data_IF_133444498017
#
_entry.id   IF_133444498017
#
_cell.length_a   1.000
_cell.length_b   1.000
_cell.length_c   1.000
_cell.angle_alpha   90.00
_cell.angle_beta   90.00
_cell.angle_gamma   90.00
#
_symmetry.space_group_name_H-M   'P 1'
#
loop_
_entity.id
_entity.type
_entity.pdbx_description
1 polymer ?
#
# COMPACT_ATOMS: atom_id res chain seq x y z
N UNK A 1 -0.96 -65.09 -12.44
CA UNK A 1 -0.04 -64.03 -12.28
C UNK A 1 -0.33 -62.68 -12.96
N UNK A 2 -0.95 -61.66 -12.08
CA UNK A 2 -1.40 -60.45 -12.11
C UNK A 2 -0.67 -59.73 -12.06
N UNK A 3 -0.16 -58.54 -13.09
CA UNK A 3 0.74 -57.97 -12.96
C UNK A 3 -0.02 -56.55 -12.56
N UNK A 4 0.57 -55.96 -11.56
CA UNK A 4 0.26 -55.06 -10.89
C UNK A 4 -0.10 -53.89 -11.51
N UNK A 5 -0.75 -52.83 -11.47
CA UNK A 5 -1.04 -51.16 -11.99
C UNK A 5 -0.23 -50.47 -11.21
N UNK A 6 1.30 -50.90 -11.82
CA UNK A 6 2.23 -49.72 -11.07
C UNK A 6 1.66 -48.16 -11.22
N UNK A 7 1.44 -47.54 -10.01
CA UNK A 7 1.02 -46.20 -9.01
C UNK A 7 1.69 -45.79 -10.66
N UNK A 8 0.93 -44.56 -11.16
CA UNK A 8 0.81 -43.81 -12.66
C UNK A 8 1.52 -42.74 -11.44
N UNK A 9 2.67 -41.88 -12.16
CA UNK A 9 3.68 -40.77 -11.98
C UNK A 9 2.70 -39.70 -12.34
N UNK A 10 2.75 -39.00 -10.89
CA UNK A 10 1.72 -38.16 -11.17
C UNK A 10 1.89 -36.91 -12.75
N UNK A 11 0.39 -36.90 -13.25
CA UNK A 11 0.06 -36.10 -14.32
C UNK A 11 0.33 -34.69 -13.64
N UNK A 12 1.27 -34.48 -13.53
CA UNK A 12 1.62 -32.69 -13.05
C UNK A 12 0.66 -31.81 -14.02
N UNK A 13 -0.46 -31.30 -13.25
CA UNK A 13 -1.84 -30.71 -13.81
C UNK A 13 -1.11 -29.65 -15.28
N UNK A 14 -1.61 -29.55 -16.21
CA UNK A 14 -0.80 -28.02 -16.85
C UNK A 14 -1.19 -26.74 -16.10
N UNK A 15 -0.56 -25.95 -15.75
CA UNK A 15 -0.90 -24.75 -14.88
C UNK A 15 -2.59 -23.53 -15.87
N UNK A 16 -3.52 -23.87 -15.29
CA UNK A 16 -4.68 -22.77 -15.87
C UNK A 16 -4.46 -21.43 -15.15
N UNK A 17 -4.92 -20.45 -16.37
CA UNK A 17 -5.11 -19.26 -15.86
C UNK A 17 -6.65 -18.93 -15.11
N UNK A 18 -6.56 -18.14 -13.85
CA UNK A 18 -7.79 -18.29 -13.06
C UNK A 18 -8.81 -17.28 -14.14
N UNK A 19 -8.49 -16.61 -15.12
CA UNK A 19 -9.58 -16.18 -15.91
C UNK A 19 -10.29 -17.14 -16.37
N UNK A 20 -10.17 -18.25 -16.46
CA UNK A 20 -10.73 -19.65 -16.68
C UNK A 20 -11.34 -20.44 -15.87
N UNK A 21 -11.44 -20.18 -14.95
CA UNK A 21 -11.82 -21.02 -13.43
C UNK A 21 -13.01 -19.77 -13.13
N UNK A 22 -14.01 -20.73 -12.10
CA UNK A 22 -14.75 -19.84 -10.71
C UNK A 22 -15.01 -20.84 -10.10
N UNK A 23 -15.47 -20.30 -8.68
CA UNK A 23 -15.21 -20.48 -7.62
C UNK A 23 -16.70 -21.01 -7.49
N UNK A 24 -16.28 -22.56 -6.84
CA UNK A 24 -17.44 -23.40 -6.01
C UNK A 24 -17.80 -22.53 -4.98
N UNK A 25 -19.35 -22.26 -4.63
CA UNK A 25 -19.74 -22.01 -3.34
C UNK A 25 -19.98 -22.75 -2.61
N UNK A 26 -20.68 -23.88 -3.38
CA UNK A 26 -21.38 -25.02 -2.58
C UNK A 26 -23.03 -25.05 -3.20
N UNK A 27 -23.88 -26.02 -2.70
CA UNK A 27 -25.23 -26.44 -2.95
C UNK A 27 -26.18 -25.49 -2.66
N UNK A 28 -27.06 -25.39 -3.49
CA UNK A 28 -28.16 -24.18 -2.71
C UNK A 28 -29.51 -25.13 -3.35
N UNK A 29 -30.50 -24.71 -2.34
CA UNK A 29 -31.74 -24.80 -3.05
C UNK A 29 -32.42 -23.94 -3.93
N UNK A 30 -32.50 -23.77 -5.02
CA UNK A 30 -33.17 -22.25 -5.77
C UNK A 30 -34.40 -23.01 -6.64
N UNK A 31 -34.80 -22.01 -6.68
CA UNK A 31 -36.48 -22.15 -7.46
C UNK A 31 -36.27 -22.68 -9.12
N UNK A 32 -36.67 -23.65 -9.31
CA UNK A 32 -36.38 -23.82 -10.81
C UNK A 32 -37.15 -23.19 -11.56
N UNK A 33 -37.49 -22.87 -13.14
CA UNK A 33 -38.22 -22.41 -13.55
C UNK A 33 -39.61 -22.38 -13.74
N UNK A 34 -39.99 -23.64 -12.84
CA UNK A 34 -41.31 -24.19 -12.36
C UNK A 34 -41.62 -24.04 -10.97
N UNK A 35 -40.76 -22.97 -10.20
CA UNK A 35 -40.94 -22.63 -8.92
C UNK A 35 -40.53 -23.71 -7.87
N UNK A 36 -40.22 -24.80 -8.38
CA UNK A 36 -39.91 -26.15 -7.45
C UNK A 36 -38.46 -25.99 -7.34
N UNK A 37 -38.60 -26.50 -5.66
CA UNK A 37 -36.75 -26.03 -5.03
C UNK A 37 -36.15 -27.10 -5.64
N UNK A 38 -34.76 -27.09 -6.02
CA UNK A 38 -33.86 -27.57 -6.50
C UNK A 38 -32.84 -27.48 -6.38
N UNK A 39 -32.28 -28.63 -5.77
CA UNK A 39 -30.47 -28.44 -5.36
C UNK A 39 -29.45 -28.16 -6.84
N UNK A 40 -29.18 -27.32 -6.59
CA UNK A 40 -28.05 -26.22 -7.84
C UNK A 40 -26.73 -25.40 -7.29
N UNK A 41 -25.39 -26.49 -7.81
CA UNK A 41 -24.71 -25.97 -7.87
C UNK A 41 -24.07 -24.68 -8.33
N UNK A 42 -23.60 -23.81 -7.15
CA UNK A 42 -23.72 -22.50 -7.26
C UNK A 42 -22.19 -22.09 -7.53
N UNK A 43 -21.90 -21.25 -8.35
CA UNK A 43 -20.55 -20.49 -8.87
C UNK A 43 -20.35 -18.99 -8.19
N UNK A 44 -19.21 -18.94 -7.99
CA UNK A 44 -19.22 -17.48 -8.34
C UNK A 44 -18.59 -17.11 -9.68
N UNK A 45 -19.37 -15.63 -10.16
CA UNK A 45 -19.10 -15.11 -11.35
C UNK A 45 -18.05 -14.20 -10.94
N UNK A 46 -18.13 -13.03 -10.10
CA UNK A 46 -17.67 -12.28 -9.47
C UNK A 46 -17.24 -12.01 -8.26
N UNK A 47 -16.04 -12.15 -7.59
CA UNK A 47 -15.80 -11.84 -6.37
C UNK A 47 -14.99 -10.54 -5.77
N UNK A 48 -15.74 -9.79 -5.00
CA UNK A 48 -15.02 -8.62 -4.07
C UNK A 48 -15.00 -8.88 -3.00
N UNK A 49 -13.59 -8.15 -2.67
CA UNK A 49 -12.98 -8.10 -1.32
C UNK A 49 -13.52 -7.07 -0.07
N UNK A 50 -13.51 -7.10 1.28
CA UNK A 50 -13.14 -6.46 2.39
C UNK A 50 -12.86 -5.26 2.34
N UNK A 51 -12.16 -4.56 3.08
CA UNK A 51 -10.95 -3.70 3.01
C UNK A 51 -10.10 -4.07 4.17
N UNK A 52 -8.65 -4.52 3.31
CA UNK A 52 -7.99 -4.88 4.14
C UNK A 52 -7.33 -4.39 5.20
N UNK A 53 -7.24 -4.67 6.12
CA UNK A 53 -6.49 -4.90 7.64
C UNK A 53 -5.63 -5.27 7.72
N UNK A 54 -4.23 -4.43 8.35
CA UNK A 54 -2.58 -5.33 8.64
C UNK A 54 -3.33 -5.89 10.32
N UNK A 55 -2.56 -7.29 10.34
CA UNK A 55 -2.93 -7.44 11.53
C UNK A 55 -1.27 -7.74 12.08
N UNK A 56 -0.93 -7.11 13.38
CA UNK A 56 0.99 -6.92 13.46
C UNK A 56 1.12 -8.25 14.19
N UNK A 57 0.25 -8.63 15.02
CA UNK A 57 0.68 -9.92 15.86
C UNK A 57 0.81 -10.95 14.89
N UNK A 58 -0.32 -11.05 13.70
CA UNK A 58 0.18 -12.41 12.51
C UNK A 58 1.05 -12.01 11.50
N UNK A 59 1.68 -10.92 11.47
CA UNK A 59 2.54 -9.99 10.54
C UNK A 59 1.77 -10.14 9.00
N UNK A 60 0.28 -10.32 8.81
CA UNK A 60 -0.13 -10.40 7.83
C UNK A 60 -1.38 -9.34 7.84
N UNK A 61 -1.44 -9.03 6.25
CA UNK A 61 -2.85 -8.61 5.55
C UNK A 61 -3.96 -8.91 5.77
N UNK A 62 -5.20 -8.88 6.50
CA UNK A 62 -6.42 -9.77 6.40
C UNK A 62 -7.37 -9.28 5.87
N UNK A 63 -8.38 -9.72 4.86
CA UNK A 63 -10.04 -9.27 4.14
C UNK A 63 -10.40 -10.40 4.05
N UNK A 64 -11.63 -10.27 4.00
CA UNK A 64 -12.98 -10.94 3.55
C UNK A 64 -13.06 -11.01 2.03
N UNK A 65 -12.98 -12.19 1.64
CA UNK A 65 -13.96 -12.34 0.22
C UNK A 65 -15.66 -12.64 0.09
N UNK A 66 -15.80 -11.92 -1.10
CA UNK A 66 -17.48 -12.15 -0.95
C UNK A 66 -17.68 -12.28 -2.31
N UNK A 67 -18.74 -13.31 -2.57
CA UNK A 67 -19.60 -13.48 -4.11
C UNK A 67 -20.66 -12.25 -3.95
N UNK A 68 -20.01 -11.28 -5.18
CA UNK A 68 -20.77 -10.14 -5.37
C UNK A 68 -21.48 -10.46 -6.46
N UNK A 69 -21.68 -11.50 -7.19
CA UNK A 69 -22.56 -12.41 -8.02
C UNK A 69 -22.11 -13.76 -8.54
N UNK A 70 -23.46 -14.60 -8.75
CA UNK A 70 -23.09 -15.83 -8.58
C UNK A 70 -23.69 -16.23 -9.73
N UNK A 71 -23.91 -17.61 -10.30
CA UNK A 71 -24.18 -17.79 -11.08
C UNK A 71 -24.40 -20.27 -11.15
N UNK A 72 -25.69 -20.37 -10.60
CA UNK A 72 -27.24 -19.05 -10.89
C UNK A 72 -27.08 -18.17 -10.04
N UNK A 73 -27.69 -17.43 -9.95
CA UNK A 73 -28.39 -16.04 -9.31
C UNK A 73 -28.70 -16.76 -7.78
N UNK A 74 -28.22 -16.25 -6.58
CA UNK A 74 -28.87 -16.43 -5.50
C UNK A 74 -29.88 -15.42 -5.12
N UNK A 75 -31.21 -15.43 -4.88
CA UNK A 75 -32.04 -14.68 -4.64
C UNK A 75 -31.58 -14.04 -3.08
N UNK A 76 -32.41 -12.50 -3.07
CA UNK A 76 -32.12 -12.15 -2.53
C UNK A 76 -33.09 -11.57 -1.27
N UNK A 77 -32.77 -12.19 0.54
CA UNK A 77 -33.41 -12.10 1.36
C UNK A 77 -34.13 -11.04 1.16
N UNK A 78 -35.81 -11.23 1.46
CA UNK A 78 -36.61 -10.13 1.73
C UNK A 78 -36.02 -8.95 2.17
N UNK A 79 -35.98 -7.75 2.65
CA UNK A 79 -35.40 -6.47 3.23
C UNK A 79 -34.03 -6.33 2.93
N UNK A 80 -33.19 -6.92 2.09
CA UNK A 80 -32.07 -7.02 2.00
C UNK A 80 -31.58 -6.04 0.60
N UNK A 81 -31.26 -4.58 0.37
CA UNK A 81 -30.55 -4.06 -1.21
C UNK A 81 -29.72 -5.74 -1.60
N UNK A 82 -29.83 -5.57 -2.97
CA UNK A 82 -29.33 -6.25 -3.77
C UNK A 82 -28.22 -6.23 -4.04
N UNK A 83 -27.40 -4.91 -3.83
CA UNK A 83 -25.70 -4.42 -3.59
C UNK A 83 -25.32 -4.78 -2.33
N UNK A 84 -26.11 -5.12 -1.27
CA UNK A 84 -25.81 -5.43 0.00
C UNK A 84 -25.74 -6.85 0.17
N UNK A 85 -26.65 -8.00 -0.46
CA UNK A 85 -26.46 -9.26 -0.59
C UNK A 85 -25.28 -9.81 -1.56
N UNK A 86 -24.23 -10.08 -0.04
CA UNK A 86 -23.14 -10.70 -0.66
C UNK A 86 -22.74 -11.76 0.27
N UNK A 87 -22.41 -13.41 -0.43
CA UNK A 87 -22.06 -14.36 0.58
C UNK A 87 -20.91 -14.37 0.58
N UNK A 88 -20.37 -14.20 2.36
CA UNK A 88 -19.47 -14.52 2.25
C UNK A 88 -18.12 -15.89 1.95
N UNK A 89 -17.19 -15.44 1.11
CA UNK A 89 -16.41 -16.82 0.98
C UNK A 89 -15.19 -16.70 1.68
N UNK A 90 -15.59 -17.85 2.94
CA UNK A 90 -14.20 -18.33 3.52
C UNK A 90 -12.63 -18.59 2.72
N UNK A 91 -11.33 -18.04 3.08
CA UNK A 91 -10.46 -18.91 3.06
C UNK A 91 -10.17 -20.06 3.48
N UNK A 92 -9.63 -20.76 2.21
CA UNK A 92 -9.01 -22.54 3.08
C UNK A 92 -7.77 -22.21 3.99
N UNK A 93 -8.87 -23.35 5.05
CA UNK A 93 -7.43 -23.34 6.21
C UNK A 93 -6.11 -23.62 5.25
N UNK A 94 -5.29 -22.66 5.98
CA UNK A 94 -3.98 -23.37 4.69
C UNK A 94 -3.18 -24.27 5.55
N UNK A 95 -2.97 -25.53 5.07
CA UNK A 95 -2.02 -26.73 5.45
C UNK A 95 -0.60 -25.96 6.22
N UNK A 96 -0.90 -26.33 7.57
CA UNK A 96 0.55 -25.56 8.69
C UNK A 96 1.64 -26.45 8.06
N UNK A 97 2.81 -25.26 8.16
CA UNK A 97 3.91 -25.50 7.61
C UNK A 97 4.54 -26.45 8.42
N UNK A 98 4.70 -27.47 8.02
CA UNK A 98 5.68 -28.71 8.61
C UNK A 98 7.11 -27.52 9.02
N UNK A 99 6.90 -27.07 9.92
CA UNK A 99 8.92 -26.92 10.71
C UNK A 99 9.63 -27.79 10.49
N UNK A 100 10.93 -27.04 9.97
CA UNK A 100 11.96 -27.80 9.77
C UNK A 100 11.98 -29.08 11.06
N UNK A 101 12.21 -29.69 11.10
CA UNK A 101 12.28 -30.81 12.67
C UNK A 101 13.67 -30.59 12.51
N UNK A 102 14.87 -30.20 12.33
CA UNK A 102 16.19 -30.09 12.37
C UNK A 102 16.35 -28.67 13.24
N UNK A 103 16.23 -28.99 14.84
CA UNK A 103 16.58 -27.77 15.36
C UNK A 103 18.02 -27.94 15.02
N UNK A 104 18.71 -26.74 14.15
CA UNK A 104 19.63 -26.41 14.13
C UNK A 104 20.64 -26.67 15.24
N UNK A 105 22.15 -26.76 15.68
CA UNK A 105 22.93 -26.77 16.50
C UNK A 105 23.22 -25.62 17.23
N UNK A 106 22.58 -24.14 16.13
CA UNK A 106 22.93 -23.29 16.42
C UNK A 106 22.13 -22.67 16.77
N UNK A 107 20.63 -22.81 16.71
CA UNK A 107 19.16 -22.87 17.47
C UNK A 107 18.95 -22.48 18.78
N UNK A 108 18.64 -21.43 19.64
CA UNK A 108 18.09 -21.70 20.89
C UNK A 108 17.11 -22.32 21.27
N UNK A 109 17.22 -23.22 22.00
CA UNK A 109 15.90 -23.89 22.39
C UNK A 109 15.08 -23.16 22.97
N UNK A 110 14.03 -23.76 22.75
CA UNK A 110 12.30 -23.48 23.19
C UNK A 110 12.46 -22.62 24.58
N UNK A 111 12.98 -23.62 25.35
CA UNK A 111 13.29 -23.32 26.69
C UNK A 111 13.76 -22.00 27.75
N UNK A 112 14.86 -22.10 26.86
CA UNK A 112 16.06 -20.53 26.92
C UNK A 112 15.36 -19.47 26.46
N UNK A 113 14.78 -19.35 25.25
CA UNK A 113 13.88 -18.14 24.74
C UNK A 113 13.27 -17.72 26.10
N UNK A 114 12.07 -18.82 26.61
CA UNK A 114 11.00 -18.20 27.55
C UNK A 114 11.56 -18.32 28.82
N UNK A 115 12.87 -18.53 29.13
CA UNK A 115 13.14 -17.69 30.13
C UNK A 115 13.32 -16.57 30.67
N UNK A 116 12.84 -15.35 31.54
CA UNK A 116 12.78 -14.30 31.69
C UNK A 116 14.00 -14.22 32.66
N UNK A 117 14.92 -13.48 32.04
CA UNK A 117 16.23 -13.27 32.63
C UNK A 117 16.17 -11.97 33.10
N UNK A 118 15.18 -11.25 32.80
CA UNK A 118 15.32 -9.48 33.35
C UNK A 118 14.10 -9.78 33.99
N UNK A 119 14.65 -9.20 35.79
CA UNK A 119 13.89 -9.10 36.79
C UNK A 119 13.90 -7.35 36.72
N UNK A 120 13.38 -6.64 36.69
CA UNK A 120 13.31 -5.09 37.02
C UNK A 120 14.27 -4.63 38.18
N UNK A 121 15.15 -4.25 38.48
CA UNK A 121 15.22 -4.36 39.53
C UNK A 121 14.20 -2.99 40.39
N UNK A 122 13.58 -3.54 41.73
CA UNK A 122 12.27 -2.82 42.74
C UNK A 122 13.19 -1.28 42.60
N UNK A 123 12.88 -0.61 42.03
CA UNK A 123 13.21 1.05 42.04
C UNK A 123 12.20 1.39 43.43
N UNK A 124 10.91 0.61 43.91
CA UNK A 124 10.32 1.16 44.71
C UNK A 124 10.72 1.73 46.19
N UNK A 125 12.02 1.02 46.49
CA UNK A 125 12.80 0.75 47.84
C UNK A 125 13.54 1.90 48.10
N UNK A 126 13.83 2.55 46.71
CA UNK A 126 14.66 3.79 46.57
C UNK A 126 14.61 5.08 46.85
N UNK A 127 14.13 5.66 47.89
CA UNK A 127 13.93 7.12 47.97
C UNK A 127 14.38 7.88 47.47
N UNK A 128 15.92 7.81 46.79
CA UNK A 128 16.72 8.46 46.08
C UNK A 128 15.80 9.02 44.49
N UNK A 129 15.39 7.98 44.15
CA UNK A 129 14.85 8.34 42.52
C UNK A 129 13.54 9.02 42.28
N UNK A 130 13.74 10.18 41.45
CA UNK A 130 12.52 11.16 41.75
C UNK A 130 11.24 10.08 41.35
N UNK A 131 9.70 10.70 42.36
CA UNK A 131 8.66 9.92 41.98
C UNK A 131 8.03 9.21 41.01
N UNK A 132 8.48 9.96 39.83
CA UNK A 132 8.19 9.00 38.92
C UNK A 132 8.48 7.74 38.27
N UNK A 133 9.30 7.24 38.78
CA UNK A 133 9.69 6.63 38.52
C UNK A 133 9.20 4.89 39.82
N UNK A 134 8.63 5.61 40.45
CA UNK A 134 7.88 4.66 41.24
C UNK A 134 6.97 4.44 41.01
N UNK A 135 6.41 4.97 39.57
CA UNK A 135 4.86 4.59 38.81
C UNK A 135 5.04 3.03 38.20
N UNK A 136 4.20 2.61 38.76
CA UNK A 136 4.21 0.72 38.20
C UNK A 136 4.00 1.34 36.16
N UNK A 137 4.66 0.21 35.53
CA UNK A 137 4.42 0.43 34.20
C UNK A 137 3.09 -0.19 33.99
N UNK A 138 2.37 0.60 33.20
CA UNK A 138 0.94 0.51 33.14
C UNK A 138 1.10 -1.70 32.20
N UNK A 139 -0.20 -1.81 33.18
CA UNK A 139 0.40 -3.74 32.24
C UNK A 139 -0.25 -3.80 31.17
N UNK A 140 -0.98 -2.81 30.69
CA UNK A 140 -1.39 -3.07 28.97
C UNK A 140 -2.14 -1.78 28.53
N UNK A 141 -1.03 -1.85 27.06
CA UNK A 141 -1.25 -0.71 26.53
C UNK A 141 -2.83 -0.55 26.40
N UNK A 142 -3.92 -1.25 27.30
CA UNK A 142 -5.38 -0.60 26.64
C UNK A 142 -5.79 -0.01 27.88
N UNK A 143 -6.48 1.10 27.61
CA UNK A 143 -7.50 1.99 28.53
C UNK A 143 -6.20 2.87 30.21
N UNK A 144 -5.96 4.08 29.94
CA UNK A 144 -5.37 4.78 30.85
C UNK A 144 -6.19 4.76 31.98
N UNK A 145 -6.27 4.25 32.70
CA UNK A 145 -6.82 4.32 34.30
C UNK A 145 -7.71 5.39 34.66
N UNK A 146 -8.39 5.42 35.34
CA UNK A 146 -9.07 6.49 35.75
C UNK A 146 -8.13 7.68 36.93
N UNK A 147 -7.05 6.69 37.59
CA UNK A 147 -5.78 7.43 38.35
C UNK A 147 -4.89 8.37 36.86
N UNK A 148 -4.73 7.45 36.24
CA UNK A 148 -4.03 8.07 35.20
C UNK A 148 -4.43 8.98 34.43
N UNK A 149 -5.84 9.35 34.08
CA UNK A 149 -6.49 9.96 33.54
C UNK A 149 -6.32 11.14 34.80
N UNK A 150 -6.55 11.24 36.14
CA UNK A 150 -6.88 12.46 36.79
C UNK A 150 -4.84 12.53 36.77
N UNK A 151 -4.19 11.92 36.85
CA UNK A 151 -2.43 12.40 36.76
C UNK A 151 -2.74 13.41 34.99
N UNK A 152 -2.73 13.06 33.89
CA UNK A 152 -3.06 13.61 33.22
C UNK A 152 -3.49 14.65 32.61
N UNK A 153 -4.19 14.79 34.10
CA UNK A 153 -5.56 16.04 34.18
C UNK A 153 -4.14 17.19 34.88
N UNK A 154 -3.63 16.59 35.54
CA UNK A 154 -3.26 17.48 36.69
C UNK A 154 -1.75 17.78 36.02
N UNK A 155 -1.16 16.83 35.05
CA UNK A 155 -0.08 17.41 34.27
C UNK A 155 -0.53 18.42 32.65
N UNK A 156 -1.74 18.82 32.49
CA UNK A 156 -2.22 19.43 32.05
C UNK A 156 -2.85 21.02 32.67
N UNK A 157 -3.30 20.67 34.18
CA UNK A 157 -3.25 22.18 34.52
C UNK A 157 -1.94 22.64 34.74
N UNK A 158 -0.65 22.13 35.00
CA UNK A 158 0.74 22.84 35.25
C UNK A 158 1.13 23.16 33.64
N UNK A 159 0.95 22.24 33.25
CA UNK A 159 0.90 22.90 31.38
C UNK A 159 -0.02 23.95 31.04
N UNK A 160 -0.93 24.48 31.71
CA UNK A 160 -1.74 25.55 31.17
C UNK A 160 -1.47 26.58 31.98
N UNK A 161 -1.10 26.28 33.43
CA UNK A 161 -0.56 27.37 34.15
C UNK A 161 0.79 27.63 33.89
N UNK A 162 1.94 26.92 32.80
CA UNK A 162 3.36 27.61 32.45
C UNK A 162 2.66 28.47 31.07
N UNK A 163 1.73 27.91 30.43
CA UNK A 163 1.63 28.96 29.19
C UNK A 163 0.79 30.13 29.59
N UNK A 164 -0.26 30.14 30.87
CA UNK A 164 -0.21 31.20 30.96
C UNK A 164 0.59 32.33 31.78
N UNK A 165 2.20 31.77 31.97
CA UNK A 165 3.04 32.81 32.45
C UNK A 165 3.59 32.45 34.08
N UNK A 166 2.38 32.10 34.21
CA UNK A 166 3.08 31.29 35.83
C UNK A 166 3.72 30.17 36.11
N UNK A 167 4.99 30.65 36.19
CA UNK A 167 6.53 29.69 36.38
C UNK A 167 6.23 28.60 37.27
N UNK A 168 6.53 27.97 37.83
CA UNK A 168 6.75 26.84 39.06
C UNK A 168 8.12 26.72 39.24
N UNK A 169 9.01 27.29 39.91
CA UNK A 169 9.99 27.08 39.39
C UNK A 169 10.94 25.99 39.81
N UNK A 170 10.37 24.63 40.67
CA UNK A 170 10.80 23.46 40.49
C UNK A 170 10.32 22.07 39.30
N UNK A 171 9.35 22.82 38.40
CA UNK A 171 9.31 21.96 37.24
C UNK A 171 10.83 21.64 36.62
N UNK A 172 10.88 20.42 36.35
CA UNK A 172 11.92 20.05 35.56
C UNK A 172 11.45 20.56 33.88
N UNK A 173 12.55 20.99 33.62
CA UNK A 173 12.68 22.15 32.01
C UNK A 173 12.51 20.79 30.85
N UNK A 174 12.49 20.30 31.20
CA UNK A 174 12.68 19.07 30.01
C UNK A 174 11.47 17.99 29.09
N UNK A 175 10.20 18.31 29.88
CA UNK A 175 8.95 17.65 29.63
C UNK A 175 8.50 18.11 28.57
N UNK A 176 8.81 18.86 27.35
CA UNK A 176 8.08 19.68 26.07
C UNK A 176 9.55 19.64 25.37
N UNK A 177 10.58 19.07 25.34
CA UNK A 177 11.77 19.22 24.12
C UNK A 177 11.34 19.12 22.55
N UNK A 178 10.50 18.16 22.44
CA UNK A 178 9.74 18.30 20.89
C UNK A 178 9.06 19.77 21.13
N UNK A 179 8.48 19.60 21.52
CA UNK A 179 7.26 21.02 20.82
C UNK A 179 8.37 22.54 20.95
N UNK A 180 9.44 22.61 22.14
CA UNK A 180 10.14 23.52 22.29
C UNK A 180 11.15 23.87 20.83
N UNK A 181 11.85 22.72 20.36
CA UNK A 181 12.70 22.26 19.09
C UNK A 181 11.86 22.47 18.00
N UNK A 182 10.83 22.40 17.64
CA UNK A 182 9.42 22.45 17.03
C UNK A 182 9.15 24.09 16.64
N UNK A 183 9.33 24.41 15.60
CA UNK A 183 9.15 25.79 14.97
C UNK A 183 7.83 26.05 14.87
N UNK A 184 7.12 26.49 15.68
CA UNK A 184 5.93 27.00 16.40
C UNK A 184 5.14 27.57 14.76
N UNK A 185 6.04 28.35 13.65
CA UNK A 185 5.19 28.55 12.32
C UNK A 185 5.30 27.64 11.52
N UNK A 186 5.62 26.43 11.48
CA UNK A 186 5.98 25.28 10.81
C UNK A 186 4.16 24.71 10.20
N UNK A 187 3.68 25.03 10.94
CA UNK A 187 1.90 24.97 11.14
C UNK A 187 1.20 25.92 9.86
N UNK A 188 2.03 26.88 10.55
CA UNK A 188 1.17 28.29 9.85
C UNK A 188 1.85 28.26 8.44
N UNK A 189 2.91 27.87 8.58
CA UNK A 189 3.25 28.44 7.18
C UNK A 189 2.99 27.74 5.84
N UNK A 190 3.24 26.13 6.17
CA UNK A 190 2.26 24.96 5.67
C UNK A 190 0.82 25.21 5.57
N UNK A 191 -0.26 26.38 6.00
CA UNK A 191 -1.08 26.71 6.00
C UNK A 191 -1.29 27.71 5.28
N UNK A 192 -0.30 28.89 5.25
CA UNK A 192 0.34 29.68 4.19
C UNK A 192 0.51 28.87 2.80
N UNK A 193 0.88 28.58 2.54
CA UNK A 193 1.45 28.17 1.12
C UNK A 193 0.20 26.93 0.87
N UNK A 194 -0.47 26.41 1.51
CA UNK A 194 -1.41 25.71 1.31
C UNK A 194 -2.49 26.88 0.42
N UNK A 195 -2.90 27.97 0.99
CA UNK A 195 -4.17 28.81 0.64
C UNK A 195 -3.02 29.82 -0.33
N UNK A 196 -2.06 30.04 -0.67
CA UNK A 196 -1.20 30.48 -1.83
C UNK A 196 -1.40 30.14 -2.92
N UNK A 197 -1.18 28.63 -2.96
CA UNK A 197 -1.11 27.75 -3.71
C UNK A 197 -2.70 27.07 -4.25
N UNK A 198 -3.62 27.40 -3.52
CA UNK A 198 -5.37 27.36 -3.41
C UNK A 198 -5.84 28.81 -4.56
N UNK A 199 -4.94 29.83 -4.33
CA UNK A 199 -5.29 31.35 -4.51
C UNK A 199 -4.64 30.97 -5.81
N UNK A 200 -3.54 30.80 -6.34
CA UNK A 200 -2.70 30.67 -7.65
C UNK A 200 -3.56 29.79 -8.74
N UNK A 201 -3.87 28.65 -8.33
CA UNK A 201 -4.93 27.72 -8.91
C UNK A 201 -5.98 28.11 -9.51
N UNK A 202 -6.79 28.78 -8.76
CA UNK A 202 -8.21 29.40 -8.17
C UNK A 202 -8.18 30.62 -9.70
N UNK A 203 -7.07 31.78 -9.75
CA UNK A 203 -6.73 32.78 -10.39
C UNK A 203 -6.34 32.33 -11.88
N UNK A 204 -5.66 31.03 -12.06
CA UNK A 204 -5.16 30.46 -12.96
C UNK A 204 -6.36 30.00 -13.86
N UNK A 205 -7.38 29.12 -13.17
CA UNK A 205 -8.39 28.52 -13.38
C UNK A 205 -9.57 29.83 -14.16
N UNK A 206 -9.76 30.82 -13.39
CA UNK A 206 -10.05 32.04 -14.04
C UNK A 206 -9.85 32.93 -15.42
N UNK A 207 -8.46 32.64 -15.16
CA UNK A 207 -8.34 33.58 -16.16
C UNK A 207 -7.61 32.50 -17.77
N UNK A 208 -7.97 31.04 -17.86
CA UNK A 208 -8.16 30.26 -18.54
C UNK A 208 -9.41 30.46 -19.30
N UNK A 209 -10.67 30.06 -18.07
CA UNK A 209 -11.74 30.28 -18.57
C UNK A 209 -11.91 31.83 -19.50
N UNK A 210 -11.71 32.66 -19.07
CA UNK A 210 -11.59 34.21 -19.72
C UNK A 210 -11.03 34.02 -21.16
N UNK A 211 -9.87 33.83 -21.08
CA UNK A 211 -8.98 33.64 -22.17
C UNK A 211 -10.15 32.75 -23.59
N UNK A 212 -10.13 31.88 -23.33
CA UNK A 212 -11.45 30.93 -24.01
C UNK A 212 -12.69 31.45 -23.72
N UNK A 213 -13.45 32.61 -23.41
CA UNK A 213 -14.44 33.25 -23.20
C UNK A 213 -14.09 34.27 -24.67
N UNK A 214 -12.70 34.58 -24.92
CA UNK A 214 -12.44 36.07 -25.73
C UNK A 214 -12.04 34.95 -26.61
N UNK A 215 -11.38 33.99 -27.33
CA UNK A 215 -10.95 33.59 -28.26
C UNK A 215 -11.81 33.13 -29.08
N UNK A 216 -13.19 32.83 -28.09
CA UNK A 216 -14.72 32.83 -28.97
C UNK A 216 -15.17 33.50 -29.58
N UNK A 217 -14.51 35.07 -29.25
CA UNK A 217 -15.27 36.61 -29.60
C UNK A 217 -14.48 36.83 -30.41
N UNK A 218 -13.43 36.56 -31.17
CA UNK A 218 -11.97 36.62 -32.30
C UNK A 218 -12.25 35.49 -33.21
N UNK A 219 -12.75 34.45 -32.76
CA UNK A 219 -12.95 33.10 -33.54
C UNK A 219 -11.81 32.18 -33.90
N UNK A 220 -10.51 32.95 -33.41
CA UNK A 220 -8.99 31.88 -32.69
C UNK A 220 -8.87 31.00 -31.96
N UNK A 221 -9.94 30.25 -31.85
CA UNK A 221 -9.95 28.71 -30.66
C UNK A 221 -8.65 27.93 -31.33
N UNK A 222 -7.78 28.00 -30.63
CA UNK A 222 -6.23 27.30 -30.50
C UNK A 222 -6.81 25.58 -30.95
N UNK A 223 -8.09 25.27 -30.37
CA UNK A 223 -8.32 23.51 -30.63
C UNK A 223 -9.49 23.25 -31.27
N UNK A 224 -10.33 24.25 -31.66
CA UNK A 224 -11.48 24.12 -32.43
C UNK A 224 -11.59 25.48 -33.31
N UNK A 225 -10.56 25.19 -34.40
CA UNK A 225 -10.36 25.90 -35.95
C UNK A 225 -11.83 25.55 -36.68
N UNK A 226 -12.96 26.95 -36.26
CA UNK A 226 -13.87 27.09 -37.83
C UNK A 226 -15.18 26.59 -37.38
N UNK A 227 -15.64 26.46 -36.12
CA UNK A 227 -16.96 25.92 -35.17
C UNK A 227 -17.60 27.05 -34.67
N UNK A 228 -18.71 27.21 -34.97
CA UNK A 228 -19.59 28.18 -33.94
C UNK A 228 -19.62 27.85 -32.68
N UNK A 229 -18.63 28.03 -31.56
CA UNK A 229 -18.59 27.35 -30.45
C UNK A 229 -19.80 27.82 -29.35
N UNK A 230 -20.39 27.15 -29.18
CA UNK A 230 -21.44 27.51 -27.92
C UNK A 230 -20.47 27.77 -26.41
N UNK A 231 -21.55 29.07 -25.84
CA UNK A 231 -20.85 29.35 -24.43
C UNK A 231 -20.55 28.32 -23.74
N UNK A 232 -21.37 27.18 -23.68
CA UNK A 232 -21.16 26.10 -22.45
C UNK A 232 -19.49 25.44 -23.10
N UNK A 233 -19.73 24.96 -24.41
CA UNK A 233 -18.35 24.66 -24.95
C UNK A 233 -17.31 25.34 -24.66
N UNK A 234 -17.38 27.05 -25.09
CA UNK A 234 -15.85 27.26 -24.49
C UNK A 234 -15.49 27.48 -22.99
N UNK A 235 -16.36 27.25 -22.43
CA UNK A 235 -16.32 27.04 -20.33
C UNK A 235 -15.40 25.69 -20.53
N UNK A 236 -16.11 24.48 -21.12
CA UNK A 236 -15.87 23.22 -21.21
C UNK A 236 -13.71 23.32 -22.28
N UNK A 237 -13.72 24.14 -22.84
CA UNK A 237 -12.45 24.46 -23.28
C UNK A 237 -11.47 25.25 -22.60
N UNK A 238 -11.63 25.98 -22.14
CA UNK A 238 -11.20 26.38 -20.44
C UNK A 238 -10.49 26.06 -19.19
N UNK A 239 -11.51 24.83 -19.52
CA UNK A 239 -11.01 24.20 -18.20
C UNK A 239 -10.37 23.05 -18.60
N UNK A 240 -10.41 22.91 -19.56
CA UNK A 240 -9.67 21.40 -20.39
C UNK A 240 -8.12 21.97 -20.64
N UNK A 241 -7.83 23.56 -21.38
CA UNK A 241 -6.57 23.37 -21.23
C UNK A 241 -6.20 24.31 -20.01
N UNK A 242 -6.56 24.47 -18.93
CA UNK A 242 -6.68 24.99 -17.53
C UNK A 242 -5.93 23.53 -16.80
N UNK A 243 -6.66 22.22 -16.81
CA UNK A 243 -6.46 20.92 -16.84
C UNK A 243 -5.22 20.36 -17.43
N UNK A 244 -5.03 20.46 -18.70
CA UNK A 244 -4.10 20.08 -19.15
C UNK A 244 -2.38 21.06 -19.00
N UNK A 245 -2.40 22.56 -18.24
CA UNK A 245 -1.43 23.37 -18.35
C UNK A 245 -1.22 22.73 -16.72
N UNK A 246 -1.91 22.44 -15.44
CA UNK A 246 -1.96 21.44 -14.60
C UNK A 246 -1.21 20.72 -14.75
N UNK A 247 -1.34 19.68 -15.25
CA UNK A 247 -1.04 18.35 -15.88
C UNK A 247 0.82 18.32 -16.12
N UNK A 248 0.55 19.09 -17.26
CA UNK A 248 1.92 19.66 -17.55
C UNK A 248 2.89 20.45 -16.64
N UNK A 249 2.35 20.98 -15.88
CA UNK A 249 2.95 21.64 -14.40
C UNK A 249 3.81 20.82 -13.01
N UNK A 250 2.63 20.03 -13.30
CA UNK A 250 2.83 18.93 -12.16
C UNK A 250 3.83 17.80 -12.80
N UNK A 251 4.30 17.45 -13.96
CA UNK A 251 4.73 16.41 -14.20
C UNK A 251 6.50 17.64 -14.12
N UNK A 252 6.45 18.97 -14.79
CA UNK A 252 7.70 19.71 -14.96
C UNK A 252 8.01 19.54 -13.49
N UNK A 253 7.29 19.97 -12.57
CA UNK A 253 8.01 19.48 -11.11
C UNK A 253 8.17 18.55 -10.68
N UNK A 254 7.58 17.51 -11.03
CA UNK A 254 7.93 16.29 -10.62
C UNK A 254 9.36 16.23 -10.90
N UNK A 255 9.64 16.24 -12.61
CA UNK A 255 11.14 15.92 -13.28
C UNK A 255 11.74 16.84 -12.12
N UNK A 256 12.04 18.13 -12.15
CA UNK A 256 12.20 18.98 -11.18
C UNK A 256 13.36 18.28 -9.92
N UNK A 257 12.17 18.35 -9.52
CA UNK A 257 12.25 17.10 -8.05
C UNK A 257 13.25 15.77 -7.98
N UNK A 258 12.82 15.09 -9.10
CA UNK A 258 13.29 14.26 -9.26
C UNK A 258 15.38 14.59 -9.93
N UNK A 259 15.37 15.63 -10.40
CA UNK A 259 16.56 15.98 -10.74
C UNK A 259 17.14 16.14 -9.93
N UNK A 260 16.46 17.22 -8.59
CA UNK A 260 17.21 17.28 -7.19
C UNK A 260 17.82 16.21 -6.30
N UNK A 261 16.85 15.02 -6.61
CA UNK A 261 16.84 13.54 -6.29
C UNK A 261 17.87 13.04 -6.27
N UNK A 262 18.62 13.36 -7.47
CA UNK A 262 20.09 12.73 -8.38
C UNK A 262 19.59 11.63 -9.02
N UNK A 263 18.23 11.72 -9.73
CA UNK A 263 17.60 10.86 -10.72
C UNK A 263 18.79 10.73 -12.21
N UNK A 264 19.52 11.66 -12.16
CA UNK A 264 20.15 12.18 -13.35
C UNK A 264 21.44 11.27 -13.05
N UNK A 265 22.21 11.84 -12.09
CA UNK A 265 22.98 11.04 -11.96
C UNK A 265 23.24 9.30 -11.58
N UNK A 266 21.62 9.29 -11.46
CA UNK A 266 21.66 7.48 -10.70
C UNK A 266 21.39 7.21 -12.43
N UNK A 267 20.68 8.10 -13.61
CA UNK A 267 20.44 7.30 -14.72
C UNK A 267 21.43 7.06 -15.39
N UNK A 268 22.45 7.89 -15.39
CA UNK A 268 24.18 8.17 -15.88
C UNK A 268 25.11 6.82 -15.28
N UNK A 269 24.91 6.54 -14.34
CA UNK A 269 25.41 5.32 -13.18
C UNK A 269 25.02 4.12 -14.19
N UNK A 270 23.29 4.42 -14.54
CA UNK A 270 23.31 3.10 -15.22
C UNK A 270 23.57 3.05 -16.29
N UNK A 271 23.39 4.18 -17.25
CA UNK A 271 24.27 4.12 -18.63
C UNK A 271 25.46 3.06 -18.87
N UNK A 272 26.25 4.25 -17.87
CA UNK A 272 27.70 3.53 -17.74
C UNK A 272 27.75 2.16 -17.60
N UNK A 273 26.85 1.65 -16.54
CA UNK A 273 27.02 0.07 -15.59
C UNK A 273 26.70 -0.80 -17.11
N UNK A 274 25.52 -0.07 -17.96
CA UNK A 274 25.04 -0.96 -19.35
C UNK A 274 26.08 -0.84 -20.10
N UNK A 275 26.67 -0.05 -20.60
CA UNK A 275 27.72 -0.06 -21.46
C UNK A 275 28.61 -0.42 -21.41
N UNK A 276 29.23 -0.76 -19.67
CA UNK A 276 30.38 -1.90 -19.66
C UNK A 276 29.98 -3.20 -19.61
N UNK A 277 28.71 -3.90 -19.39
CA UNK A 277 28.49 -4.73 -19.43
C UNK A 277 28.26 -5.27 -20.79
N UNK A 278 27.70 -4.65 -21.97
CA UNK A 278 27.82 -4.80 -23.26
C UNK A 278 29.19 -5.12 -23.93
N UNK A 279 30.32 -4.32 -23.24
CA UNK A 279 31.74 -4.36 -23.73
C UNK A 279 31.70 -5.51 -23.39
N UNK A 280 31.71 -6.28 -22.06
CA UNK A 280 32.65 -7.31 -21.69
C UNK A 280 31.48 -8.61 -22.36
N UNK A 281 30.56 -8.23 -23.14
CA UNK A 281 29.54 -9.25 -23.61
C UNK A 281 30.95 -9.38 -25.14
N UNK A 282 30.94 -8.29 -25.35
CA UNK A 282 31.47 -7.95 -26.76
C UNK A 282 32.71 -8.82 -26.73
N UNK A 283 33.65 -8.55 -25.74
CA UNK A 283 34.91 -9.32 -25.40
C UNK A 283 34.65 -10.34 -25.14
N UNK A 284 33.68 -11.33 -24.24
CA UNK A 284 33.38 -12.62 -24.44
C UNK A 284 33.08 -13.58 -25.47
N UNK A 285 32.43 -12.53 -26.43
CA UNK A 285 31.98 -13.06 -27.35
C UNK A 285 33.45 -13.13 -28.80
N UNK A 286 34.15 -11.79 -28.98
CA UNK A 286 35.43 -12.05 -29.31
C UNK A 286 36.25 -13.57 -28.86
N UNK A 287 36.26 -13.38 -27.28
CA UNK A 287 37.32 -14.01 -27.22
C UNK A 287 36.90 -16.01 -27.26
N UNK A 288 35.17 -15.80 -27.08
CA UNK A 288 34.75 -17.27 -27.95
C UNK A 288 34.98 -17.90 -29.15
N UNK A 289 36.14 -19.04 -28.54
CA UNK A 289 37.07 -19.75 -29.39
C UNK A 289 36.57 -21.24 -28.79
N UNK A 290 35.92 -21.73 -29.73
CA UNK A 290 35.24 -23.26 -29.16
C UNK A 290 37.01 -23.98 -29.28
N UNK A 291 36.96 -24.79 -27.99
CA UNK A 291 38.06 -25.89 -27.64
C UNK A 291 37.33 -26.87 -29.31
N UNK A 292 38.62 -27.22 -29.66
CA UNK A 292 38.82 -28.35 -30.74
C UNK A 292 38.36 -29.84 -30.13
N UNK A 293 36.90 -30.23 -30.39
CA UNK A 293 37.07 -31.72 -29.67
C UNK A 293 36.39 -32.64 -30.78
N UNK A 294 36.96 -33.79 -30.14
CA UNK A 294 37.78 -34.96 -31.47
C UNK A 294 36.56 -35.09 -32.21
N UNK A 295 35.21 -34.81 -32.56
CA UNK A 295 34.01 -34.95 -33.53
C UNK A 295 33.99 -34.09 -34.31
N UNK A 296 34.55 -32.82 -34.02
CA UNK A 296 34.37 -31.18 -35.08
C UNK A 296 35.08 -31.16 -35.84
N UNK A 297 34.34 -31.51 -36.93
CA UNK A 297 35.15 -31.29 -38.68
C UNK A 297 34.69 -30.06 -39.30
N UNK A 298 35.51 -29.25 -39.37
CA UNK A 298 35.53 -27.52 -39.52
C UNK A 298 35.47 -27.98 -40.98
N UNK A 299 34.60 -27.17 -41.89
CA UNK A 299 34.46 -27.14 -43.49
C UNK A 299 36.33 -25.92 -43.92
N UNK A 300 36.48 -26.38 -44.85
CA UNK A 300 37.56 -25.80 -45.62
C UNK A 300 37.27 -24.85 -46.47
N UNK A 301 37.71 -23.27 -45.75
CA UNK A 301 37.83 -22.31 -45.87
C UNK A 301 38.19 -22.09 -47.49
N UNK A 302 37.67 -22.20 -48.66
CA UNK A 302 37.96 -21.76 -49.71
C UNK A 302 38.41 -20.23 -49.74
N UNK A 303 39.40 -20.18 -50.09
CA UNK A 303 40.31 -18.92 -50.06
C UNK A 303 39.71 -17.91 -51.34
#
# INVERSE_FOLDING_TARGET
>A
MTRGHGETASRVSKPIHYSNLQLYLGVYELSDKNGQPKDTEVYATRISTSKPVYIPAARRWFWRRYAAGTSPQIPTPLGVAPRKNRTEIRWPEPKKRVLPTVEFDYDTPGEAVREITWTPADVSEHTKYPPYFHIPAPASQQRISASQKALAVKARAVQDAYIAGRLVASAPMEQYLARELSNPHSRAKKQQRWQEAKEERDRLRVRFMKAAKEARKTGDSVTTIGLNITKKQAAKEGIFLFEAHVREADKARRAERAEQRGAVAKLERKKVRKARKAKKIEESLRNLVLEDAKNQVLPTTQT
#
